data_IF_876670262344
#
_entry.id   IF_876670262344
#
_cell.length_a   1.000
_cell.length_b   1.000
_cell.length_c   1.000
_cell.angle_alpha   90.00
_cell.angle_beta   90.00
_cell.angle_gamma   90.00
#
_symmetry.space_group_name_H-M   'P 1'
#
loop_
_entity.id
_entity.type
_entity.pdbx_description
1 polymer ?
#
# COMPACT_ATOMS: atom_id res chain seq x y z
N UNK A 1 21.98 38.98 28.24
CA UNK A 1 23.26 39.07 26.76
C UNK A 1 23.34 37.87 25.59
N UNK A 2 22.84 36.73 26.75
CA UNK A 2 22.43 35.47 26.17
C UNK A 2 21.57 35.65 24.80
N UNK A 3 19.65 36.10 25.62
CA UNK A 3 19.07 36.16 24.67
C UNK A 3 19.34 36.89 23.43
N UNK A 4 19.75 37.82 23.29
CA UNK A 4 20.06 38.50 21.78
C UNK A 4 21.26 37.85 21.03
N UNK A 5 21.53 36.91 21.48
CA UNK A 5 22.99 35.92 20.59
C UNK A 5 21.98 34.77 20.14
N UNK A 6 20.35 33.82 21.15
CA UNK A 6 19.79 33.50 20.48
C UNK A 6 19.01 33.53 19.20
N UNK A 7 18.72 35.31 18.97
CA UNK A 7 17.81 35.14 18.14
C UNK A 7 18.66 35.79 17.06
N UNK A 8 20.23 35.72 16.81
CA UNK A 8 20.83 36.23 15.48
C UNK A 8 20.95 34.50 15.14
N UNK A 9 21.06 33.79 15.92
CA UNK A 9 21.11 32.49 14.86
C UNK A 9 19.93 31.82 14.62
N UNK A 10 18.95 32.14 15.48
CA UNK A 10 17.43 31.49 14.67
C UNK A 10 17.76 32.39 13.39
N UNK A 11 18.19 33.78 12.65
CA UNK A 11 18.01 34.36 11.79
C UNK A 11 18.54 33.78 11.08
N UNK A 12 20.18 33.58 10.95
CA UNK A 12 20.89 33.23 10.47
C UNK A 12 20.36 31.59 9.97
N UNK A 13 19.70 30.84 10.85
CA UNK A 13 19.51 29.70 10.13
C UNK A 13 18.26 29.49 9.26
N UNK A 14 17.35 30.89 9.56
CA UNK A 14 15.92 30.88 9.00
C UNK A 14 16.35 31.30 7.00
N UNK A 15 17.46 32.47 7.11
CA UNK A 15 17.61 32.45 5.76
C UNK A 15 18.94 31.56 5.09
N UNK A 16 20.01 30.69 5.92
CA UNK A 16 20.17 29.56 5.05
C UNK A 16 19.10 28.51 4.58
N UNK A 17 17.95 28.38 5.52
CA UNK A 17 16.79 27.53 4.86
C UNK A 17 15.76 28.25 3.73
N UNK A 18 15.66 28.98 3.56
CA UNK A 18 15.03 30.15 2.58
C UNK A 18 15.82 30.43 1.37
N UNK A 19 17.32 30.46 1.72
CA UNK A 19 18.07 30.46 0.32
C UNK A 19 18.24 29.06 -0.56
N UNK A 20 18.49 27.98 0.35
CA UNK A 20 18.09 26.85 -0.02
C UNK A 20 17.40 26.23 -0.61
N UNK A 21 15.64 26.19 0.05
CA UNK A 21 14.73 26.00 -0.42
C UNK A 21 14.49 27.23 -1.86
N UNK A 22 15.04 28.15 -2.10
CA UNK A 22 14.95 29.05 -3.08
C UNK A 22 15.58 28.70 -4.26
N UNK A 23 16.97 28.44 -3.77
CA UNK A 23 17.74 27.84 -4.57
C UNK A 23 17.04 26.59 -5.48
N UNK A 24 16.93 25.65 -4.73
CA UNK A 24 15.82 24.67 -4.80
C UNK A 24 14.84 24.16 -5.78
N UNK A 25 14.02 25.41 -5.47
CA UNK A 25 12.37 25.55 -6.09
C UNK A 25 12.97 26.07 -7.92
N UNK A 26 14.58 26.35 -8.05
CA UNK A 26 14.83 27.34 -9.01
C UNK A 26 15.68 26.34 -10.02
N UNK A 27 15.69 25.13 -9.56
CA UNK A 27 16.52 23.75 -10.01
C UNK A 27 15.50 22.46 -9.58
N UNK A 28 14.75 22.54 -10.35
CA UNK A 28 13.36 21.87 -10.15
C UNK A 28 13.98 20.57 -11.69
N UNK A 29 15.23 19.58 -11.29
CA UNK A 29 15.39 18.80 -12.17
C UNK A 29 14.83 17.46 -11.90
N UNK A 30 13.46 17.40 -11.56
CA UNK A 30 12.27 16.26 -11.93
C UNK A 30 13.26 15.42 -10.41
N UNK A 31 13.69 15.17 -9.50
CA UNK A 31 14.83 14.31 -8.95
C UNK A 31 14.23 14.62 -7.05
N UNK A 32 13.54 13.34 -6.90
CA UNK A 32 13.23 13.55 -5.30
C UNK A 32 14.19 14.29 -4.48
N UNK A 33 13.64 15.12 -3.75
CA UNK A 33 14.39 16.20 -2.81
C UNK A 33 14.64 15.12 -1.31
N UNK A 34 16.09 15.19 -1.49
CA UNK A 34 16.77 14.60 0.18
C UNK A 34 17.25 15.63 0.63
N UNK A 35 16.28 15.89 1.98
CA UNK A 35 16.95 16.87 2.79
C UNK A 35 17.61 16.07 4.07
N UNK A 36 18.57 16.78 4.56
CA UNK A 36 19.22 16.34 5.86
C UNK A 36 19.01 15.54 6.83
N UNK A 37 17.80 16.39 7.55
CA UNK A 37 16.49 15.84 8.60
C UNK A 37 15.99 15.30 8.38
N UNK A 38 15.14 15.42 7.39
CA UNK A 38 13.79 14.77 7.34
C UNK A 38 13.80 13.89 5.96
N UNK A 39 15.11 13.42 5.35
CA UNK A 39 15.60 12.95 4.23
C UNK A 39 14.54 13.28 2.95
N UNK A 40 13.64 12.56 2.31
CA UNK A 40 12.38 12.55 1.38
C UNK A 40 11.49 12.87 1.39
N UNK A 41 10.85 13.08 2.62
CA UNK A 41 9.32 13.11 3.26
C UNK A 41 8.51 14.73 2.85
N UNK A 42 9.25 15.59 3.18
CA UNK A 42 8.41 16.96 2.17
C UNK A 42 8.20 16.54 0.58
N UNK A 43 9.64 15.97 0.04
CA UNK A 43 8.38 15.53 -1.25
C UNK A 43 8.30 14.71 -1.60
N UNK A 44 7.88 13.03 -0.89
CA UNK A 44 6.82 12.21 -0.55
C UNK A 44 4.70 13.23 -0.85
N UNK A 45 5.06 13.72 0.49
CA UNK A 45 4.20 14.55 1.08
C UNK A 45 3.86 15.66 -0.34
N UNK A 46 4.43 15.71 -0.70
CA UNK A 46 4.36 16.82 -2.04
C UNK A 46 3.56 16.08 -3.29
N UNK A 47 3.75 14.55 -3.01
CA UNK A 47 3.45 13.75 -4.46
C UNK A 47 2.17 13.09 -4.03
N UNK A 48 1.80 13.45 -3.00
CA UNK A 48 0.55 12.63 -2.67
C UNK A 48 -0.58 11.75 -3.53
N UNK A 49 -0.76 13.01 -4.26
CA UNK A 49 -2.05 12.35 -5.21
C UNK A 49 -1.28 11.66 -6.33
N UNK A 50 -0.51 12.09 -6.86
CA UNK A 50 0.36 11.36 -8.04
C UNK A 50 1.22 9.56 -7.66
N UNK A 51 1.12 9.59 -6.15
CA UNK A 51 2.05 8.43 -6.01
C UNK A 51 2.37 7.39 -6.59
N UNK A 52 1.31 6.85 -7.41
CA UNK A 52 1.68 5.96 -8.50
C UNK A 52 2.29 6.21 -9.70
N UNK A 53 1.77 7.01 -10.71
CA UNK A 53 2.11 7.76 -11.10
C UNK A 53 3.73 7.85 -11.06
N UNK A 54 4.35 8.48 -10.13
CA UNK A 54 5.60 9.24 -9.64
C UNK A 54 6.06 8.05 -9.69
N UNK A 55 6.23 7.31 -8.99
CA UNK A 55 6.82 5.61 -8.52
C UNK A 55 6.80 4.62 -10.24
N UNK A 56 5.97 4.90 -10.76
CA UNK A 56 6.23 4.19 -12.56
C UNK A 56 7.11 5.11 -13.39
N UNK A 57 6.78 6.49 -13.40
CA UNK A 57 7.73 7.13 -14.19
C UNK A 57 9.09 7.19 -13.68
N UNK A 58 9.43 7.17 -12.43
CA UNK A 58 11.01 7.45 -11.45
C UNK A 58 11.51 5.79 -11.87
N UNK A 59 10.54 5.05 -11.40
CA UNK A 59 11.44 3.62 -11.45
C UNK A 59 11.75 3.33 -13.05
N UNK A 60 10.80 3.94 -13.80
CA UNK A 60 11.23 3.57 -15.05
C UNK A 60 12.19 4.69 -15.80
N UNK A 61 12.99 5.74 -14.97
CA UNK A 61 14.03 7.04 -15.50
C UNK A 61 15.45 5.83 -14.85
N UNK A 62 15.06 5.67 -13.19
CA UNK A 62 16.60 4.89 -12.44
C UNK A 62 16.70 3.82 -12.48
N UNK A 63 15.90 2.82 -13.59
CA UNK A 63 16.53 1.63 -13.73
C UNK A 63 16.05 0.66 -13.42
N UNK A 64 14.84 0.82 -12.61
CA UNK A 64 13.72 -0.22 -11.51
C UNK A 64 13.99 -0.15 -9.91
N UNK A 65 15.10 0.00 -9.61
CA UNK A 65 15.15 -0.03 -8.50
C UNK A 65 15.32 1.42 -7.61
N UNK A 66 14.87 1.61 -6.68
CA UNK A 66 15.37 2.95 -5.70
C UNK A 66 14.45 3.34 -4.32
N UNK A 67 16.05 3.42 -3.42
CA UNK A 67 15.65 3.98 -2.59
C UNK A 67 15.00 5.23 -2.05
N UNK A 68 14.12 5.50 -1.22
CA UNK A 68 12.94 6.19 -0.61
C UNK A 68 14.43 6.62 0.75
N UNK A 69 14.83 7.96 1.25
CA UNK A 69 15.54 8.30 2.66
C UNK A 69 14.64 8.55 3.74
N UNK A 70 14.20 7.82 4.61
CA UNK A 70 13.36 9.10 5.65
C UNK A 70 13.97 9.72 6.70
N UNK A 71 13.57 10.10 7.37
CA UNK A 71 13.99 10.76 8.50
C UNK A 71 15.60 9.97 9.26
N UNK A 72 16.63 10.84 9.56
CA UNK A 72 17.61 10.28 9.73
C UNK A 72 17.51 9.83 11.10
N UNK A 73 16.53 10.24 12.31
CA UNK A 73 16.03 9.58 12.83
C UNK A 73 15.41 8.36 13.41
N UNK A 74 14.27 8.13 12.20
CA UNK A 74 13.49 7.09 12.32
C UNK A 74 13.46 5.77 11.95
N UNK A 75 14.80 5.49 11.08
CA UNK A 75 14.74 4.55 10.64
C UNK A 75 13.62 4.17 9.37
N UNK A 76 13.27 5.33 8.70
CA UNK A 76 12.04 5.03 7.29
C UNK A 76 12.79 5.36 5.90
N UNK A 77 13.60 3.97 5.68
CA UNK A 77 14.51 3.88 4.54
C UNK A 77 13.57 3.03 3.72
N UNK A 78 13.03 3.31 2.63
CA UNK A 78 11.77 2.17 2.08
C UNK A 78 12.74 1.74 0.41
N UNK A 79 12.97 0.66 0.21
CA UNK A 79 13.37 -0.08 -1.07
C UNK A 79 12.26 -0.19 -1.95
N UNK A 80 12.05 0.53 -3.28
CA UNK A 80 11.06 0.29 -4.13
C UNK A 80 11.88 -0.32 -5.29
N UNK A 81 11.42 -1.45 -5.62
CA UNK A 81 11.74 -2.05 -7.44
C UNK A 81 11.30 -2.49 -8.06
N UNK A 82 11.30 -2.77 -9.10
CA UNK A 82 10.41 -3.42 -10.51
C UNK A 82 11.25 -4.56 -11.13
N UNK A 83 12.45 -4.39 -10.29
CA UNK A 83 13.32 -5.67 -11.30
C UNK A 83 13.10 -6.76 -10.64
N UNK A 84 12.36 -7.83 -11.55
CA UNK A 84 12.01 -9.57 -11.38
C UNK A 84 12.87 -10.12 -10.35
N UNK A 85 14.63 -9.56 -10.38
CA UNK A 85 15.31 -10.83 -9.77
C UNK A 85 15.43 -10.40 -8.62
N UNK A 86 15.04 -8.94 -8.21
CA UNK A 86 15.29 -8.27 -6.56
C UNK A 86 13.47 -9.09 -6.08
N UNK A 87 12.36 -8.43 -7.02
CA UNK A 87 11.01 -9.20 -6.38
C UNK A 87 10.97 -10.87 -5.82
N UNK A 88 11.91 -11.69 -7.27
CA UNK A 88 11.49 -13.08 -7.22
C UNK A 88 12.75 -13.62 -5.41
N UNK A 89 13.81 -12.48 -5.29
CA UNK A 89 14.54 -13.14 -3.71
C UNK A 89 13.62 -12.18 -3.16
N UNK A 90 12.60 -11.37 -2.87
CA UNK A 90 11.89 -11.13 -1.69
C UNK A 90 10.99 -11.67 -1.28
N UNK A 91 10.36 -12.12 -2.74
CA UNK A 91 8.80 -12.77 -2.24
C UNK A 91 9.26 -14.64 -2.54
N UNK A 92 10.46 -14.80 -3.00
CA UNK A 92 10.52 -16.26 -2.60
C UNK A 92 11.65 -16.84 -2.34
N UNK A 93 13.01 -16.51 -2.89
CA UNK A 93 14.30 -17.03 -2.36
C UNK A 93 14.52 -16.77 -0.97
N UNK A 94 14.14 -15.51 -0.35
CA UNK A 94 14.66 -15.50 0.84
C UNK A 94 13.19 -14.88 2.02
N UNK A 95 12.15 -15.00 1.37
CA UNK A 95 10.57 -14.50 2.18
C UNK A 95 10.82 -14.38 3.78
N UNK A 96 11.41 -15.14 4.38
CA UNK A 96 11.87 -14.88 5.95
C UNK A 96 12.68 -14.35 6.13
N UNK A 97 13.75 -13.26 5.20
CA UNK A 97 14.37 -12.50 5.92
C UNK A 97 13.42 -11.03 5.71
N UNK A 98 12.37 -10.83 4.97
CA UNK A 98 11.50 -10.12 4.59
C UNK A 98 10.45 -9.80 5.82
N UNK A 99 10.07 -9.38 6.67
CA UNK A 99 9.21 -8.99 7.89
C UNK A 99 8.45 -8.40 7.66
N UNK A 100 6.80 -8.46 7.61
CA UNK A 100 6.25 -7.31 7.51
C UNK A 100 6.05 -5.91 8.91
N UNK A 101 6.54 -6.54 9.94
CA UNK A 101 6.81 -6.17 10.85
C UNK A 101 5.55 -5.48 12.27
N UNK A 102 5.79 -5.14 13.49
CA UNK A 102 4.56 -5.36 14.40
C UNK A 102 3.75 -4.51 14.17
N UNK A 103 4.74 -3.00 13.65
CA UNK A 103 3.35 -1.65 12.95
C UNK A 103 2.27 -2.09 11.43
N UNK A 104 2.89 -3.04 10.77
CA UNK A 104 1.78 -3.89 9.48
C UNK A 104 0.50 -4.35 10.32
N UNK A 105 0.88 -5.51 11.56
CA UNK A 105 0.05 -5.96 12.40
C UNK A 105 -1.01 -5.26 12.88
N UNK A 106 -0.52 -4.31 14.06
CA UNK A 106 -1.43 -2.98 14.40
C UNK A 106 -1.90 -2.41 13.42
N UNK A 107 -1.95 -1.86 12.32
CA UNK A 107 -2.43 -0.89 11.31
C UNK A 107 -3.59 -2.35 11.29
N UNK A 108 -3.50 -3.47 10.72
CA UNK A 108 -4.47 -4.70 10.47
C UNK A 108 -4.88 -5.50 11.79
N UNK A 109 -4.91 -5.02 12.74
CA UNK A 109 -5.23 -5.79 14.06
C UNK A 109 -6.75 -6.67 14.20
N UNK A 110 -7.42 -6.03 13.15
CA UNK A 110 -9.00 -6.29 12.84
C UNK A 110 -9.46 -7.56 12.01
N UNK A 111 -8.02 -7.98 11.37
CA UNK A 111 -7.96 -9.18 10.25
C UNK A 111 -7.54 -9.96 11.60
N UNK A 112 -6.78 -9.99 13.01
CA UNK A 112 -6.38 -11.10 13.84
C UNK A 112 -5.10 -11.60 12.98
N UNK A 113 -5.36 -12.96 13.53
CA UNK A 113 -3.72 -13.90 13.04
C UNK A 113 -3.95 -14.21 12.00
N UNK A 114 -4.77 -13.41 11.08
CA UNK A 114 -4.94 -14.70 9.36
C UNK A 114 -3.93 -14.51 8.28
N UNK A 115 -3.93 -14.92 6.98
CA UNK A 115 -3.08 -14.91 6.24
C UNK A 115 -2.81 -13.19 6.22
N UNK A 116 -3.28 -12.31 6.30
CA UNK A 116 -3.03 -11.00 6.07
C UNK A 116 -1.72 -11.02 7.30
N UNK A 117 -1.62 -10.87 7.96
CA UNK A 117 -1.05 -10.79 9.77
C UNK A 117 0.07 -11.97 9.57
N UNK A 118 -0.15 -13.44 9.07
CA UNK A 118 0.34 -13.86 9.57
C UNK A 118 2.32 -13.85 9.09
N UNK A 119 3.39 -14.55 9.25
CA UNK A 119 4.25 -14.97 8.89
C UNK A 119 5.12 -16.04 8.86
N UNK A 120 6.13 -16.24 8.41
CA UNK A 120 6.61 -17.64 7.86
C UNK A 120 6.12 -18.79 8.16
N UNK A 121 6.15 -19.78 9.12
CA UNK A 121 5.41 -21.20 9.35
C UNK A 121 3.77 -20.93 9.32
N UNK A 122 3.15 -20.64 9.97
CA UNK A 122 1.67 -19.58 10.01
C UNK A 122 1.63 -19.48 8.99
N UNK A 123 1.92 -18.41 7.83
CA UNK A 123 1.61 -18.16 6.46
C UNK A 123 1.74 -19.38 5.81
N UNK A 124 2.31 -20.11 5.85
CA UNK A 124 2.73 -21.13 4.64
C UNK A 124 1.74 -22.19 5.30
N UNK A 125 1.21 -22.41 6.33
CA UNK A 125 0.21 -23.79 6.76
C UNK A 125 -0.98 -23.25 6.51
N UNK A 126 -1.60 -21.86 6.35
CA UNK A 126 -2.70 -21.32 6.02
C UNK A 126 -2.70 -21.19 4.52
N UNK A 127 -1.46 -20.95 3.86
CA UNK A 127 -1.37 -20.67 2.05
C UNK A 127 -1.53 -21.79 1.69
N UNK A 128 -1.24 -23.07 2.34
CA UNK A 128 -1.41 -24.46 2.10
C UNK A 128 -3.02 -24.85 2.19
N UNK A 129 -3.22 -24.68 3.38
CA UNK A 129 -4.82 -25.04 3.50
C UNK A 129 -5.84 -24.24 2.55
N UNK A 130 -5.55 -22.84 2.12
CA UNK A 130 -6.14 -21.72 1.47
C UNK A 130 -6.46 -22.69 -0.28
N UNK A 131 -5.00 -23.22 -0.14
CA UNK A 131 -4.49 -23.34 -1.52
C UNK A 131 -5.31 -24.85 -2.34
N UNK A 132 -5.39 -25.90 -1.24
CA UNK A 132 -6.17 -26.73 -1.26
C UNK A 132 -7.68 -26.29 -1.58
N UNK A 133 -8.50 -25.87 -0.49
CA UNK A 133 -9.57 -25.54 -0.89
C UNK A 133 -10.02 -24.75 -2.37
N UNK A 134 -9.19 -23.42 -2.27
CA UNK A 134 -9.18 -22.84 -3.72
C UNK A 134 -9.58 -23.60 -4.90
N UNK A 135 -8.44 -24.71 -5.10
CA UNK A 135 -8.40 -25.73 -6.20
C UNK A 135 -9.55 -27.13 -6.15
N UNK A 136 -9.94 -27.11 -5.11
CA UNK A 136 -11.14 -27.87 -4.90
C UNK A 136 -12.36 -27.85 -5.96
N UNK A 137 -12.47 -29.12 -6.87
CA UNK A 137 -13.72 -28.50 -7.93
C UNK A 137 -14.86 -27.98 -7.12
N UNK A 138 -15.33 -29.10 -6.42
CA UNK A 138 -16.89 -28.45 -5.87
C UNK A 138 -16.84 -26.71 -5.22
N UNK A 139 -15.70 -26.06 -4.74
CA UNK A 139 -15.70 -25.12 -4.09
C UNK A 139 -15.21 -24.14 -5.23
N UNK A 140 -14.87 -24.14 -6.44
CA UNK A 140 -15.02 -23.54 -7.68
C UNK A 140 -16.22 -23.45 -8.48
N UNK A 141 -17.18 -24.82 -8.07
CA UNK A 141 -18.48 -24.90 -8.94
C UNK A 141 -19.69 -23.74 -8.16
N UNK A 142 -18.97 -24.24 -6.50
CA UNK A 142 -19.84 -23.35 -5.87
C UNK A 142 -19.41 -21.37 -5.89
N UNK A 143 -18.61 -21.51 -5.82
CA UNK A 143 -18.02 -20.06 -6.05
C UNK A 143 -19.10 -19.58 -7.36
N UNK A 144 -18.72 -19.85 -8.35
CA UNK A 144 -19.13 -19.67 -9.86
C UNK A 144 -20.61 -19.63 -9.80
N UNK A 145 -21.18 -20.84 -9.34
CA UNK A 145 -22.54 -21.10 -9.11
C UNK A 145 -23.57 -19.51 -8.31
N UNK A 146 -22.77 -18.98 -6.90
CA UNK A 146 -22.88 -18.46 -6.25
C UNK A 146 -23.18 -17.04 -6.91
N UNK A 147 -21.86 -16.66 -7.84
CA UNK A 147 -21.43 -15.50 -8.43
C UNK A 147 -22.43 -15.51 -9.58
N UNK A 148 -22.46 -16.37 -10.57
CA UNK A 148 -23.74 -16.43 -11.29
C UNK A 148 -25.07 -15.77 -11.10
N UNK A 149 -25.96 -16.57 -9.91
CA UNK A 149 -26.77 -16.33 -9.53
C UNK A 149 -26.91 -14.87 -8.99
N UNK A 150 -26.14 -14.48 -7.89
CA UNK A 150 -25.73 -12.96 -7.19
C UNK A 150 -25.93 -11.89 -8.59
N UNK A 151 -25.34 -12.32 -9.63
CA UNK A 151 -25.01 -11.09 -10.73
C UNK A 151 -26.92 -11.32 -11.63
N UNK A 152 -27.52 -12.26 -11.71
CA UNK A 152 -28.52 -12.63 -12.43
C UNK A 152 -29.38 -11.66 -11.20
N UNK A 153 -29.78 -12.24 -10.04
CA UNK A 153 -30.93 -11.91 -9.49
C UNK A 153 -30.66 -10.44 -8.46
N UNK A 154 -29.65 -10.47 -8.51
CA UNK A 154 -29.21 -8.89 -7.47
C UNK A 154 -29.10 -7.86 -8.54
N UNK A 155 -28.01 -7.91 -9.68
CA UNK A 155 -27.27 -6.86 -10.41
C UNK A 155 -28.46 -6.62 -11.33
N UNK A 156 -28.80 -7.63 -11.97
CA UNK A 156 -29.97 -7.43 -13.42
C UNK A 156 -30.67 -6.77 -12.76
N UNK A 157 -31.36 -7.41 -11.81
CA UNK A 157 -32.89 -7.12 -11.43
C UNK A 157 -32.32 -5.02 -10.77
N UNK A 158 -31.37 -4.70 -10.07
CA UNK A 158 -30.88 -3.50 -9.97
C UNK A 158 -30.76 -2.23 -10.99
N UNK A 159 -30.33 -3.04 -12.18
CA UNK A 159 -30.17 -2.64 -13.13
C UNK A 159 -31.44 -2.14 -13.95
N UNK A 160 -32.40 -3.13 -14.42
CA UNK A 160 -33.61 -3.36 -14.57
C UNK A 160 -34.65 -2.15 -14.32
N UNK A 161 -34.48 -2.30 -12.54
CA UNK A 161 -35.31 -1.50 -11.86
C UNK A 161 -34.55 0.13 -12.33
N UNK A 162 -33.73 0.09 -11.59
CA UNK A 162 -33.16 1.98 -12.28
C UNK A 162 -33.16 2.27 -13.21
N UNK A 163 -32.97 1.42 -14.13
CA UNK A 163 -33.35 1.73 -15.64
C UNK A 163 -34.65 2.23 -15.76
N UNK A 164 -35.87 1.29 -15.33
CA UNK A 164 -37.52 1.70 -15.61
C UNK A 164 -38.02 2.92 -14.88
N UNK A 165 -37.25 3.08 -13.87
CA UNK A 165 -37.54 4.33 -12.90
C UNK A 165 -36.82 5.42 -13.15
N UNK A 166 -36.20 5.84 -14.31
CA UNK A 166 -35.02 6.68 -14.85
C UNK A 166 -34.37 7.02 -13.58
N UNK A 167 -33.72 6.41 -12.13
CA UNK A 167 -33.01 6.78 -11.67
C UNK A 167 -31.41 6.80 -11.92
N UNK A 168 -30.70 7.50 -11.43
CA UNK A 168 -29.37 7.89 -11.00
C UNK A 168 -28.59 6.97 -9.43
N UNK A 169 -28.02 6.06 -10.33
CA UNK A 169 -27.22 5.12 -9.04
C UNK A 169 -25.67 5.08 -9.49
N UNK A 170 -25.08 5.09 -8.30
CA UNK A 170 -23.07 5.19 -8.07
C UNK A 170 -23.10 3.21 -8.65
N UNK A 171 -22.97 3.61 -9.53
CA UNK A 171 -22.16 1.89 -9.87
C UNK A 171 -20.85 1.14 -9.52
N UNK A 172 -19.85 2.13 -8.68
CA UNK A 172 -19.01 1.93 -7.75
C UNK A 172 -19.22 0.89 -6.33
N UNK A 173 -20.91 2.27 -5.23
CA UNK A 173 -21.77 1.12 -4.58
C UNK A 173 -22.16 -0.05 -4.70
N UNK A 174 -22.88 0.18 -6.56
CA UNK A 174 -23.34 -1.16 -6.99
C UNK A 174 -22.45 -2.35 -6.73
N UNK A 175 -21.19 -2.22 -7.61
CA UNK A 175 -20.31 -2.91 -7.04
C UNK A 175 -19.99 -3.55 -6.15
N UNK A 176 -19.14 -2.37 -4.84
CA UNK A 176 -18.97 -2.94 -3.76
C UNK A 176 -19.98 -3.94 -2.88
N UNK A 177 -21.17 -3.48 -3.04
CA UNK A 177 -22.05 -4.68 -2.75
C UNK A 177 -22.45 -5.68 -3.09
N UNK A 178 -22.09 -5.97 -4.46
CA UNK A 178 -21.84 -6.98 -5.43
C UNK A 178 -20.86 -8.12 -4.64
N UNK A 179 -19.55 -7.59 -4.88
CA UNK A 179 -18.29 -8.15 -4.08
C UNK A 179 -18.66 -8.21 -2.51
N UNK A 180 -19.04 -7.57 -2.19
CA UNK A 180 -19.28 -8.24 -0.59
C UNK A 180 -20.06 -9.13 -0.30
N UNK A 181 -21.03 -9.19 -1.14
CA UNK A 181 -22.19 -10.18 -0.78
C UNK A 181 -21.68 -11.32 -1.54
N UNK A 182 -20.66 -11.45 -2.08
CA UNK A 182 -20.02 -12.67 -3.28
C UNK A 182 -18.82 -12.87 -1.99
N UNK A 183 -18.46 -12.14 -1.50
CA UNK A 183 -17.27 -12.53 -0.82
C UNK A 183 -18.34 -13.41 0.50
N UNK A 184 -19.11 -12.26 1.37
CA UNK A 184 -19.74 -12.99 2.15
C UNK A 184 -19.86 -14.92 1.93
N UNK A 185 -20.56 -14.82 0.90
CA UNK A 185 -21.09 -16.51 0.69
C UNK A 185 -19.63 -16.99 0.36
N UNK A 186 -18.90 -16.93 -0.31
CA UNK A 186 -17.45 -17.04 0.02
C UNK A 186 -16.77 -17.79 1.11
N UNK A 187 -17.00 -16.74 2.00
CA UNK A 187 -16.39 -17.31 2.99
C UNK A 187 -17.09 -17.55 4.16
N UNK A 188 -18.47 -17.52 4.37
CA UNK A 188 -19.77 -18.11 5.64
C UNK A 188 -20.44 -18.90 4.92
N UNK A 189 -20.67 -19.08 3.18
CA UNK A 189 -21.88 -19.66 3.16
C UNK A 189 -23.29 -18.93 3.28
N UNK A 190 -23.22 -17.54 4.07
CA UNK A 190 -24.60 -16.66 3.78
C UNK A 190 -24.56 -15.29 3.04
N UNK A 191 -25.66 -15.25 2.56
CA UNK A 191 -25.76 -13.99 1.57
C UNK A 191 -26.09 -12.22 2.38
N UNK A 192 -25.60 -11.93 3.06
CA UNK A 192 -26.05 -10.16 3.41
C UNK A 192 -26.90 -9.62 2.75
N UNK A 193 -27.20 -10.06 1.45
CA UNK A 193 -28.21 -9.21 0.51
C UNK A 193 -27.93 -7.72 0.75
N UNK A 194 -26.97 -7.54 0.81
CA UNK A 194 -26.52 -5.79 0.75
C UNK A 194 -26.89 -5.27 -0.97
N UNK A 195 -26.44 -6.08 -2.16
CA UNK A 195 -26.84 -5.71 -3.37
C UNK A 195 -28.70 -6.58 -3.64
N UNK A 196 -29.58 -5.44 -3.00
CA UNK A 196 -31.08 -5.33 -3.15
C UNK A 196 -31.50 -4.11 -3.34
N UNK A 197 -32.56 -4.38 -4.08
CA UNK A 197 -33.58 -3.26 -4.85
C UNK A 197 -33.73 -1.77 -3.63
N UNK A 198 -33.47 -1.95 -2.12
CA UNK A 198 -34.10 -1.15 -1.41
C UNK A 198 -32.54 -0.34 -0.64
N UNK A 199 -31.17 -0.93 -1.48
CA UNK A 199 -29.85 -0.70 -0.79
C UNK A 199 -30.12 -0.52 0.70
N UNK A 200 -29.91 -1.73 1.15
CA UNK A 200 -30.06 -1.59 3.25
C UNK A 200 -28.94 -1.40 3.29
N UNK A 201 -28.58 -0.92 4.53
CA UNK A 201 -27.56 -0.44 5.30
C UNK A 201 -27.24 -1.99 5.93
N UNK A 202 -26.17 -2.41 5.87
CA UNK A 202 -25.97 -3.93 6.46
C UNK A 202 -25.02 -3.49 7.53
N UNK A 203 -25.22 -4.02 9.23
CA UNK A 203 -24.42 -3.61 10.22
C UNK A 203 -22.82 -3.77 9.65
N UNK A 204 -22.95 -5.37 9.75
CA UNK A 204 -21.23 -5.50 9.18
C UNK A 204 -20.57 -5.15 7.79
N UNK A 205 -21.26 -4.67 6.37
CA UNK A 205 -20.78 -3.86 5.86
C UNK A 205 -20.28 -2.70 6.08
N UNK A 206 -20.91 -2.07 6.94
CA UNK A 206 -21.19 -0.66 7.70
C UNK A 206 -19.36 -0.63 8.74
N UNK A 207 -19.62 -1.28 9.17
CA UNK A 207 -18.12 -2.18 10.66
C UNK A 207 -17.10 -2.41 9.67
N UNK A 208 -17.02 -3.11 8.23
CA UNK A 208 -15.66 -3.71 7.48
C UNK A 208 -15.24 -2.13 7.05
N UNK A 209 -16.74 -1.35 5.85
CA UNK A 209 -16.05 0.13 5.60
C UNK A 209 -15.35 1.07 6.72
N UNK A 210 -16.01 1.22 7.88
CA UNK A 210 -14.91 2.16 9.36
C UNK A 210 -13.81 1.21 9.14
N UNK A 211 -13.88 -0.20 9.39
CA UNK A 211 -12.56 -0.90 9.63
C UNK A 211 -11.53 -0.60 8.61
N UNK A 212 -11.75 0.04 7.57
CA UNK A 212 -10.86 0.20 6.04
C UNK A 212 -10.84 1.25 6.52
N UNK A 213 -11.73 2.20 6.52
CA UNK A 213 -11.23 3.53 6.63
C UNK A 213 -10.34 3.75 7.59
N UNK A 214 -10.71 3.34 8.98
CA UNK A 214 -9.69 3.36 10.26
C UNK A 214 -7.89 2.57 9.56
N UNK A 215 -8.19 1.86 9.01
CA UNK A 215 -6.56 1.33 8.69
C UNK A 215 -6.03 2.70 7.67
N UNK A 216 -6.74 3.33 6.76
CA UNK A 216 -6.40 4.05 5.89
C UNK A 216 -6.51 5.56 6.77
N UNK A 217 -6.90 5.80 7.63
CA UNK A 217 -6.37 7.01 8.42
C UNK A 217 -5.01 6.67 9.50
N UNK A 218 -4.79 4.86 9.69
CA UNK A 218 -3.61 4.72 10.53
C UNK A 218 -2.18 4.25 9.41
N UNK A 219 -2.87 3.78 8.13
CA UNK A 219 -2.00 3.87 7.40
C UNK A 219 -2.40 4.94 6.59
N UNK A 220 -1.71 6.64 6.88
CA UNK A 220 -1.39 7.65 5.83
C UNK A 220 -1.06 6.91 5.03
N UNK A 221 -1.39 7.26 3.54
CA UNK A 221 -0.82 6.74 1.98
C UNK A 221 0.21 6.68 2.06
N UNK A 222 0.98 7.10 3.27
CA UNK A 222 2.88 7.44 3.39
C UNK A 222 3.47 5.49 3.63
N UNK A 223 2.52 4.76 4.07
CA UNK A 223 3.28 3.37 4.90
C UNK A 223 3.03 2.10 3.99
N UNK A 224 2.20 2.59 3.17
CA UNK A 224 2.95 1.13 2.41
C UNK A 224 4.54 1.03 1.77
N UNK A 225 5.28 0.27 2.08
CA UNK A 225 6.68 -0.60 1.73
C UNK A 225 7.68 -0.33 3.27
N UNK A 226 6.79 -1.45 4.31
CA UNK A 226 7.97 -1.48 5.25
C UNK A 226 8.67 -2.70 4.54
N UNK A 227 9.99 -2.61 3.95
CA UNK A 227 10.72 -3.86 3.53
C UNK A 227 11.82 -3.23 4.61
N UNK A 228 11.91 -3.48 5.85
CA UNK A 228 12.98 -3.43 6.16
C UNK A 228 14.13 -3.75 5.03
N UNK A 229 15.15 -3.12 5.13
CA UNK A 229 16.34 -3.63 4.47
C UNK A 229 17.39 -4.19 5.14
N UNK A 230 17.48 -5.44 4.78
CA UNK A 230 18.41 -6.33 6.13
C UNK A 230 19.70 -5.86 5.80
N UNK A 231 20.51 -5.84 7.11
CA UNK A 231 21.65 -5.49 7.10
C UNK A 231 22.85 -5.55 5.72
N UNK A 232 22.29 -6.94 5.24
CA UNK A 232 22.83 -7.35 4.24
C UNK A 232 22.57 -6.74 2.71
N UNK A 233 21.71 -6.25 2.46
CA UNK A 233 21.35 -5.27 1.28
C UNK A 233 21.93 -4.42 0.97
N UNK A 234 22.48 -3.07 2.05
CA UNK A 234 23.53 -2.30 2.55
C UNK A 234 25.24 -2.53 1.94
N UNK A 235 25.34 -4.22 2.43
CA UNK A 235 26.36 -4.57 1.95
C UNK A 235 26.88 -4.55 0.45
N UNK A 236 25.66 -5.35 -0.18
CA UNK A 236 25.63 -5.05 -1.69
C UNK A 236 25.83 -3.69 -2.44
N UNK A 237 24.62 -3.37 -2.28
CA UNK A 237 24.53 -1.51 -2.74
C UNK A 237 26.23 -1.06 -2.48
N UNK A 238 26.96 -1.52 -1.37
CA UNK A 238 28.53 -0.68 -1.45
C UNK A 238 29.22 -1.43 -2.30
N UNK A 239 28.98 -2.28 -2.65
CA UNK A 239 30.31 -3.32 -3.75
C UNK A 239 29.98 -2.87 -5.15
N UNK A 240 28.71 -2.09 -5.42
CA UNK A 240 28.72 -1.93 -7.18
C UNK A 240 29.17 -0.38 -7.01
N UNK A 241 29.41 0.55 -6.03
CA UNK A 241 29.79 1.82 -5.81
C UNK A 241 31.90 1.65 -5.97
N UNK A 242 32.10 0.52 -5.78
CA UNK A 242 33.79 0.31 -5.49
C UNK A 242 34.69 0.03 -7.16
N UNK A 243 33.58 -1.34 -7.85
CA UNK A 243 33.58 -1.44 -8.81
C UNK A 243 34.48 -0.95 -10.38
N UNK A 244 34.14 0.70 -9.92
CA UNK A 244 34.17 1.93 -11.46
C UNK A 244 35.56 2.40 -11.03
N UNK A 245 37.11 1.77 -11.62
CA UNK A 245 37.81 1.96 -11.71
C UNK A 245 39.23 1.66 -11.96
N UNK A 246 39.57 1.05 -12.41
CA UNK A 246 40.42 0.41 -12.44
C UNK A 246 40.86 -0.74 -13.82
N UNK A 247 40.88 0.00 -15.28
CA UNK A 247 41.50 -0.70 -16.88
C UNK A 247 42.20 0.71 -17.53
N UNK A 248 43.35 1.09 -17.22
CA UNK A 248 44.31 1.15 -18.46
C UNK A 248 45.93 0.54 -17.84
#
# INVERSE_FOLDING_TARGET
MEEVLGLGYLEIVMAVLSFYYITRLRYDDGLPWNWPLVGMMPWILSIKHRVHDFAAEYLNQVGGTFLVKGPWFANMDMLFTVDPANIRYILSDSFEKFHKGDDFKQIFDVLGDGMVNSEAESWRDQRRHDQILYNHHRFRQFLTNASKEKVKNGLFKIIDHVSRQDQVVDMQDVFQRLSFDITCMFVTAYDPMCLSIDFPEVPFSKAMDEADRRSDIHTPYHDYVYVETPEVARHGIRKEKAGGSEND
#
